data_IF_073416631040
#
_entry.id   IF_073416631040
#
_cell.length_a   1.000
_cell.length_b   1.000
_cell.length_c   1.000
_cell.angle_alpha   90.00
_cell.angle_beta   90.00
_cell.angle_gamma   90.00
#
_symmetry.space_group_name_H-M   'P 1'
#
loop_
_entity.id
_entity.type
_entity.pdbx_description
1 polymer ?
#
# COMPACT_ATOMS: atom_id res chain seq x y z
N UNK A 1 -20.80 38.41 -21.10
CA UNK A 1 -20.48 38.89 -20.04
C UNK A 1 -21.03 37.09 -19.09
N UNK A 2 -21.40 36.25 -19.95
CA UNK A 2 -21.99 35.06 -19.42
C UNK A 2 -20.63 33.88 -18.76
N UNK A 3 -19.20 34.07 -19.31
CA UNK A 3 -18.54 33.26 -19.01
C UNK A 3 -17.99 33.78 -17.32
N UNK A 4 -18.02 34.82 -16.87
CA UNK A 4 -17.81 35.21 -15.17
C UNK A 4 -18.34 34.84 -14.84
N UNK A 5 -19.77 34.86 -15.06
CA UNK A 5 -21.06 34.19 -13.90
C UNK A 5 -21.31 32.72 -14.09
N UNK A 6 -20.55 32.50 -15.08
CA UNK A 6 -20.68 30.74 -14.88
C UNK A 6 -19.14 30.31 -14.49
N UNK A 7 -18.25 31.27 -14.34
CA UNK A 7 -17.44 30.44 -13.38
C UNK A 7 -17.60 30.87 -11.96
N UNK A 8 -18.03 32.18 -11.50
CA UNK A 8 -18.63 32.52 -10.26
C UNK A 8 -19.38 31.45 -9.87
N UNK A 9 -20.44 31.00 -10.26
CA UNK A 9 -21.55 29.85 -10.02
C UNK A 9 -20.39 28.08 -9.61
N UNK A 10 -19.83 28.38 -10.21
CA UNK A 10 -18.99 27.27 -10.29
C UNK A 10 -17.95 27.17 -8.72
N UNK A 11 -17.42 28.37 -8.57
CA UNK A 11 -16.88 28.60 -7.41
C UNK A 11 -17.57 29.12 -6.12
N UNK A 12 -18.88 29.04 -6.27
CA UNK A 12 -20.12 28.79 -4.99
C UNK A 12 -20.37 27.39 -4.32
N UNK A 13 -20.44 26.62 -5.94
CA UNK A 13 -20.43 24.99 -6.33
C UNK A 13 -19.50 24.55 -4.96
N UNK A 14 -18.26 24.68 -5.75
CA UNK A 14 -16.89 24.20 -4.69
C UNK A 14 -17.05 24.73 -3.39
N UNK A 15 -17.07 26.22 -3.09
CA UNK A 15 -17.05 26.43 -1.65
C UNK A 15 -18.24 25.88 -1.00
N UNK A 16 -19.49 25.40 -1.42
CA UNK A 16 -20.10 24.69 -0.90
C UNK A 16 -19.98 23.12 -0.58
N UNK A 17 -19.22 22.87 -1.73
CA UNK A 17 -18.64 21.17 -1.14
C UNK A 17 -17.38 21.44 -0.24
N UNK A 18 -16.78 22.52 -0.49
CA UNK A 18 -15.68 22.31 0.65
C UNK A 18 -16.27 22.83 2.13
N UNK A 19 -17.62 23.62 2.34
CA UNK A 19 -17.90 23.89 3.28
C UNK A 19 -18.63 22.77 4.03
N UNK A 20 -19.27 21.71 3.47
CA UNK A 20 -19.59 20.39 3.86
C UNK A 20 -18.55 19.31 4.11
N UNK A 21 -17.71 19.75 3.23
CA UNK A 21 -16.06 18.44 3.87
C UNK A 21 -15.76 19.42 4.91
N UNK A 22 -15.37 20.76 4.86
CA UNK A 22 -15.11 20.93 6.31
C UNK A 22 -15.96 20.68 7.66
N UNK A 23 -17.24 21.03 7.47
CA UNK A 23 -18.20 20.56 8.69
C UNK A 23 -18.05 19.04 8.96
N UNK A 24 -17.95 18.43 7.91
CA UNK A 24 -18.04 16.97 7.98
C UNK A 24 -16.86 16.16 8.97
N UNK A 25 -15.21 17.09 8.43
CA UNK A 25 -14.22 16.64 8.43
C UNK A 25 -14.09 17.18 10.73
N UNK A 26 -14.86 18.18 11.03
CA UNK A 26 -15.09 18.80 12.23
C UNK A 26 -15.31 18.12 12.96
N UNK A 27 -16.47 17.51 12.18
CA UNK A 27 -17.98 16.60 13.29
C UNK A 27 -17.02 15.25 13.51
N UNK A 28 -16.09 14.96 12.51
CA UNK A 28 -15.15 13.66 12.54
C UNK A 28 -14.37 13.48 13.75
N UNK A 29 -13.53 15.24 13.93
CA UNK A 29 -12.58 15.50 14.73
C UNK A 29 -13.22 15.56 16.46
N UNK A 30 -14.22 15.91 16.37
CA UNK A 30 -14.75 16.31 17.73
C UNK A 30 -14.84 14.71 18.10
N UNK A 31 -15.52 14.06 17.31
CA UNK A 31 -16.07 12.32 17.68
C UNK A 31 -14.73 11.83 18.27
N UNK A 32 -13.36 12.30 17.53
CA UNK A 32 -12.53 11.49 17.48
C UNK A 32 -11.62 11.91 19.15
N UNK A 33 -11.85 13.44 19.22
CA UNK A 33 -11.88 14.19 20.50
C UNK A 33 -12.38 12.99 22.04
N UNK A 34 -13.93 13.27 21.57
CA UNK A 34 -14.45 12.57 22.70
C UNK A 34 -14.15 11.07 22.88
N UNK A 35 -14.01 10.25 21.40
CA UNK A 35 -13.49 9.12 22.25
C UNK A 35 -12.22 9.12 22.72
N UNK A 36 -10.86 10.15 22.72
CA UNK A 36 -10.04 9.90 23.47
C UNK A 36 -10.00 10.18 24.52
N UNK A 37 -11.17 10.85 25.29
CA UNK A 37 -11.50 10.66 26.67
C UNK A 37 -12.32 9.68 27.21
N UNK A 38 -12.47 8.69 26.94
CA UNK A 38 -13.66 7.78 27.39
C UNK A 38 -13.40 6.35 27.38
N UNK A 39 -12.50 5.62 26.71
CA UNK A 39 -11.36 4.08 27.15
C UNK A 39 -10.52 3.78 26.16
N UNK A 40 -10.02 2.88 26.69
CA UNK A 40 -8.16 2.48 27.03
C UNK A 40 -7.79 2.42 25.18
N UNK A 41 -6.74 2.84 25.53
CA UNK A 41 -5.86 2.98 23.61
C UNK A 41 -5.73 1.68 22.57
N UNK A 42 -6.24 0.56 22.40
CA UNK A 42 -6.11 -0.39 21.90
C UNK A 42 -7.58 -0.61 20.36
N UNK A 43 -8.86 0.01 21.21
CA UNK A 43 -9.98 -0.04 20.21
C UNK A 43 -9.91 1.09 19.42
N UNK A 44 -9.83 2.44 20.21
CA UNK A 44 -9.94 3.40 19.74
C UNK A 44 -9.29 3.84 18.36
N UNK A 45 -8.06 3.41 18.25
CA UNK A 45 -6.87 3.76 16.98
C UNK A 45 -7.62 2.59 16.07
N UNK A 46 -8.60 1.71 15.61
CA UNK A 46 -9.26 1.59 14.32
C UNK A 46 -10.39 1.88 14.21
N UNK A 47 -10.97 2.57 15.12
CA UNK A 47 -12.59 3.54 15.48
C UNK A 47 -12.30 4.85 14.82
N UNK A 48 -10.97 5.67 15.09
CA UNK A 48 -10.70 7.67 14.78
C UNK A 48 -10.08 7.23 13.47
N UNK A 49 -9.55 6.21 12.83
CA UNK A 49 -9.15 5.90 11.47
C UNK A 49 -10.55 5.56 10.78
N UNK A 50 -11.85 4.47 11.08
CA UNK A 50 -12.77 4.58 10.35
C UNK A 50 -13.31 5.91 10.41
N UNK A 51 -13.16 6.71 11.24
CA UNK A 51 -13.80 7.82 11.11
C UNK A 51 -13.50 9.02 10.11
N UNK A 52 -11.98 9.20 10.60
CA UNK A 52 -11.15 10.03 9.16
C UNK A 52 -11.20 9.37 7.85
N UNK A 53 -11.37 8.36 7.36
CA UNK A 53 -10.89 7.56 6.23
C UNK A 53 -12.81 7.44 5.84
N UNK A 54 -13.65 7.10 6.44
CA UNK A 54 -15.09 7.14 5.70
C UNK A 54 -15.19 8.18 4.41
N UNK A 55 -15.04 9.52 5.02
CA UNK A 55 -15.37 10.42 3.39
C UNK A 55 -14.50 10.00 2.51
N UNK A 56 -12.88 9.46 2.26
CA UNK A 56 -12.28 9.07 1.52
C UNK A 56 -12.67 7.80 1.07
N UNK A 57 -12.95 7.04 1.77
CA UNK A 57 -13.07 5.61 1.24
C UNK A 57 -14.45 5.38 0.65
N UNK A 58 -15.45 6.67 1.18
CA UNK A 58 -16.64 6.38 0.20
C UNK A 58 -16.43 7.48 -1.22
N UNK A 59 -15.55 8.26 -0.88
CA UNK A 59 -15.73 9.07 -2.57
C UNK A 59 -14.24 8.25 -3.69
N UNK A 60 -13.36 7.80 -3.42
CA UNK A 60 -12.57 7.44 -3.91
C UNK A 60 -11.75 6.05 -3.69
N UNK A 61 -12.20 4.97 -2.67
CA UNK A 61 -12.15 3.58 -2.72
C UNK A 61 -10.88 3.19 -1.85
N UNK A 62 -10.63 4.49 -0.82
CA UNK A 62 -9.10 4.27 -0.48
C UNK A 62 -9.28 4.85 0.86
N UNK A 63 -8.50 4.48 2.09
CA UNK A 63 -8.30 5.40 3.13
C UNK A 63 -7.66 6.35 2.76
N UNK A 64 -7.79 7.93 3.27
CA UNK A 64 -6.62 8.62 3.60
C UNK A 64 -5.33 8.36 3.75
N UNK A 65 -5.35 7.28 5.37
CA UNK A 65 -4.11 7.36 6.14
C UNK A 65 -4.68 5.77 6.68
N UNK A 66 -3.72 5.01 6.38
CA UNK A 66 -3.57 3.62 6.89
C UNK A 66 -2.84 2.39 5.91
N UNK A 67 -2.00 1.57 6.46
CA UNK A 67 -1.07 0.96 5.74
C UNK A 67 -2.12 0.02 4.75
N UNK A 68 -1.18 -0.32 3.94
CA UNK A 68 -2.16 -2.06 2.48
C UNK A 68 -2.19 -3.16 3.53
N UNK A 69 -3.00 -3.53 3.30
CA UNK A 69 -3.29 -5.23 4.18
C UNK A 69 -1.83 -6.15 3.91
N UNK A 70 -1.23 -6.64 4.58
CA UNK A 70 -0.27 -7.80 3.60
C UNK A 70 -1.05 -8.88 3.02
N UNK A 71 -0.11 -9.67 1.71
CA UNK A 71 -1.02 -10.64 1.51
C UNK A 71 -1.13 -11.94 1.85
N UNK A 72 -2.15 -12.35 1.59
CA UNK A 72 -2.39 -13.76 1.92
C UNK A 72 -1.33 -14.76 1.10
N UNK A 73 -1.69 -16.40 1.96
CA UNK A 73 -1.90 -17.30 0.61
C UNK A 73 -3.09 -17.65 -0.37
N UNK A 74 -4.61 -16.88 0.19
CA UNK A 74 -5.52 -16.64 -0.72
C UNK A 74 -5.53 -15.73 -1.60
N UNK A 75 -4.78 -14.31 -1.21
CA UNK A 75 -4.65 -13.21 -1.82
C UNK A 75 -3.06 -12.72 -1.72
N UNK A 76 -2.11 -13.21 -2.86
CA UNK A 76 -0.86 -13.16 -2.33
C UNK A 76 -0.24 -11.54 -2.64
N UNK A 77 -0.80 -10.67 -3.15
CA UNK A 77 -0.11 -9.48 -3.36
C UNK A 77 -0.68 -8.60 -1.88
N UNK A 78 0.49 -7.84 -1.66
CA UNK A 78 -0.10 -7.25 -0.84
C UNK A 78 -0.89 -5.59 -1.13
N UNK A 79 -1.83 -4.78 -0.33
CA UNK A 79 -2.37 -4.18 -0.88
C UNK A 79 -2.07 -2.52 -0.70
N UNK A 80 -2.38 -1.89 -1.68
CA UNK A 80 -1.81 -0.19 -1.25
C UNK A 80 -2.18 0.44 -0.02
N UNK A 81 -1.26 1.38 -0.06
CA UNK A 81 -1.95 1.83 1.20
C UNK A 81 -2.57 3.01 0.98
N UNK A 82 -3.13 3.54 2.33
CA UNK A 82 -4.07 4.89 2.30
C UNK A 82 -3.12 5.99 1.17
N UNK A 83 -3.98 6.98 1.18
CA UNK A 83 -3.58 8.38 0.04
C UNK A 83 -2.52 9.18 0.69
N UNK A 84 -2.40 9.71 1.90
CA UNK A 84 -1.43 10.67 2.94
C UNK A 84 -0.58 9.92 3.32
N UNK A 85 -0.75 9.36 4.02
CA UNK A 85 0.21 8.51 5.29
C UNK A 85 0.39 7.36 5.51
N UNK A 86 0.70 5.99 4.87
CA UNK A 86 0.63 4.85 4.58
C UNK A 86 2.05 4.41 4.00
N UNK A 87 2.17 3.09 4.43
CA UNK A 87 3.29 2.30 3.92
C UNK A 87 1.90 1.01 3.07
N UNK A 88 2.76 0.51 2.17
CA UNK A 88 2.30 -0.40 1.07
C UNK A 88 2.24 -1.71 1.91
N UNK A 89 1.24 -2.15 1.74
CA UNK A 89 1.40 -4.34 2.41
C UNK A 89 2.27 -4.96 1.86
N UNK A 90 2.99 -5.88 2.17
CA UNK A 90 4.05 -7.06 1.88
C UNK A 90 3.29 -8.20 1.15
N UNK A 91 3.84 -8.16 -0.14
CA UNK A 91 3.40 -9.38 -0.76
C UNK A 91 3.46 -11.01 -0.20
N UNK A 92 2.74 -11.45 -0.14
CA UNK A 92 2.77 -13.43 0.54
C UNK A 92 4.21 -14.15 0.05
N UNK A 93 4.91 -14.67 1.18
CA UNK A 93 5.88 -15.42 0.74
C UNK A 93 5.54 -16.83 0.05
N UNK A 94 5.50 -17.52 -0.85
CA UNK A 94 5.10 -18.85 -1.66
C UNK A 94 5.63 -20.06 -0.50
N UNK A 95 4.40 -21.08 -0.46
CA UNK A 95 5.58 -22.65 -0.38
C UNK A 95 5.25 -23.41 -0.68
N UNK A 96 4.33 -23.26 -1.72
CA UNK A 96 3.72 -24.07 -2.87
C UNK A 96 4.78 -24.08 -4.44
N UNK A 97 5.88 -24.91 -4.22
CA UNK A 97 6.47 -25.13 -5.43
C UNK A 97 5.44 -24.45 -7.05
N UNK A 98 6.03 -23.77 -7.65
CA UNK A 98 5.83 -23.47 -8.55
C UNK A 98 5.23 -21.99 -8.95
N UNK A 99 4.88 -21.75 -7.64
CA UNK A 99 4.18 -20.32 -7.34
C UNK A 99 4.91 -19.05 -7.12
N UNK A 100 4.79 -18.04 -8.06
CA UNK A 100 5.48 -16.68 -7.52
C UNK A 100 4.86 -16.31 -6.46
N UNK A 101 6.42 -15.69 -5.79
CA UNK A 101 5.85 -15.18 -4.59
C UNK A 101 5.13 -13.33 -4.66
N UNK A 102 4.27 -12.95 -3.80
CA UNK A 102 3.16 -11.82 -3.56
C UNK A 102 4.11 -10.34 -4.06
N UNK A 103 3.89 -10.21 -5.06
CA UNK A 103 3.91 -8.57 -4.98
C UNK A 103 3.63 -7.63 -4.10
N UNK A 104 4.74 -6.85 -3.35
CA UNK A 104 4.58 -5.90 -2.58
C UNK A 104 3.41 -4.51 -3.06
N UNK A 105 2.40 -4.22 -2.02
CA UNK A 105 1.72 -2.60 -2.40
C UNK A 105 2.39 -1.72 -2.27
N UNK A 106 1.98 -0.02 -2.97
CA UNK A 106 2.55 0.81 -3.02
C UNK A 106 2.27 1.61 -1.69
N UNK A 107 2.77 2.61 -1.15
CA UNK A 107 2.52 3.44 -0.80
C UNK A 107 1.38 4.42 -1.38
N UNK A 108 1.28 5.57 -0.70
CA UNK A 108 0.28 7.08 -0.80
C UNK A 108 1.17 8.07 -1.15
N UNK A 109 1.07 9.19 -0.73
CA UNK A 109 2.05 10.21 -0.69
C UNK A 109 3.39 10.44 0.01
N UNK A 110 2.96 10.11 1.24
CA UNK A 110 4.11 9.75 1.86
C UNK A 110 3.62 8.31 2.76
N UNK A 111 5.17 7.41 2.54
CA UNK A 111 5.08 5.90 3.58
C UNK A 111 6.26 5.19 2.59
N UNK A 112 6.75 4.17 2.93
CA UNK A 112 7.40 3.30 2.39
C UNK A 112 6.56 2.35 1.42
N UNK A 113 7.02 1.62 0.48
CA UNK A 113 6.40 0.37 -0.49
C UNK A 113 6.48 -0.79 0.48
N UNK A 114 5.60 -1.68 0.57
CA UNK A 114 5.46 -2.91 1.04
C UNK A 114 6.83 -3.83 0.64
N UNK A 115 7.59 -4.65 1.25
CA UNK A 115 7.99 -5.79 0.25
C UNK A 115 7.19 -6.88 -0.58
N UNK A 116 8.16 -6.93 -1.48
CA UNK A 116 7.74 -9.00 -2.30
C UNK A 116 7.92 -9.94 -0.95
N UNK A 117 7.35 -10.92 -1.33
CA UNK A 117 7.19 -12.34 -1.15
C UNK A 117 8.33 -12.58 -2.05
N UNK A 118 8.80 -14.10 -1.34
CA UNK A 118 9.84 -14.90 -1.65
C UNK A 118 8.94 -15.88 -2.81
N UNK A 119 8.99 -16.83 -3.88
CA UNK A 119 8.75 -17.72 -4.62
C UNK A 119 8.65 -18.81 -4.04
N UNK A 120 7.61 -19.88 -4.38
CA UNK A 120 7.87 -20.78 -3.84
C UNK A 120 9.36 -21.82 -4.94
N UNK A 121 9.25 -22.85 -4.21
CA UNK A 121 10.60 -23.86 -5.03
C UNK A 121 10.22 -23.55 -6.71
N UNK A 122 11.10 -23.08 -7.60
CA UNK A 122 11.14 -22.95 -8.69
C UNK A 122 10.66 -22.07 -9.61
N UNK A 123 10.16 -21.04 -8.76
CA UNK A 123 8.94 -20.19 -9.02
C UNK A 123 9.91 -18.40 -9.03
N UNK A 124 9.60 -17.61 -9.64
CA UNK A 124 10.53 -16.21 -9.05
C UNK A 124 9.83 -15.65 -7.91
N UNK A 125 10.22 -15.08 -7.18
CA UNK A 125 9.87 -13.93 -5.67
C UNK A 125 9.38 -12.50 -6.98
N UNK A 126 8.43 -11.83 -5.86
CA UNK A 126 7.51 -10.90 -5.93
C UNK A 126 8.08 -9.49 -6.17
N UNK A 127 7.92 -8.92 -6.90
CA UNK A 127 8.78 -7.27 -6.88
C UNK A 127 7.80 -6.70 -5.89
N UNK A 128 9.04 -5.79 -5.21
CA UNK A 128 8.63 -4.37 -4.10
C UNK A 128 7.38 -3.61 -4.46
N UNK A 129 6.92 -3.09 -3.70
CA UNK A 129 5.46 -2.17 -3.86
C UNK A 129 7.20 -0.64 -4.05
N UNK A 130 5.89 0.37 -4.51
CA UNK A 130 6.65 1.59 -4.70
C UNK A 130 6.46 2.44 -3.73
N UNK A 131 7.80 3.15 -2.89
CA UNK A 131 8.00 4.31 -2.04
C UNK A 131 6.27 5.37 -2.22
N UNK A 132 5.97 6.33 -1.18
CA UNK A 132 5.10 7.51 -1.74
C UNK A 132 5.60 8.53 -2.33
N UNK A 133 4.88 9.31 -3.29
CA UNK A 133 5.34 10.08 -4.00
C UNK A 133 6.42 11.17 -3.76
N UNK A 134 5.73 11.75 -2.31
CA UNK A 134 6.74 12.91 -2.11
C UNK A 134 7.50 12.26 -0.90
N UNK A 135 7.32 11.46 -0.24
CA UNK A 135 8.78 10.83 0.94
C UNK A 135 8.12 9.18 0.96
N UNK A 136 9.87 8.71 1.04
CA UNK A 136 9.25 7.12 1.45
C UNK A 136 10.07 6.62 0.20
N UNK A 137 10.65 4.81 0.77
CA UNK A 137 11.87 4.40 -0.31
C UNK A 137 10.59 3.17 -0.56
N UNK A 138 11.15 2.74 -1.97
CA UNK A 138 10.66 1.48 -2.32
C UNK A 138 10.35 0.34 -1.90
N UNK A 139 9.92 -0.79 -1.34
CA UNK A 139 9.87 -1.81 -0.69
C UNK A 139 10.97 -2.81 -1.73
N UNK A 140 11.96 -4.03 -0.88
CA UNK A 140 12.83 -4.55 -1.33
C UNK A 140 11.67 -5.63 -2.31
N UNK A 141 12.32 -6.39 -3.67
CA UNK A 141 11.95 -7.19 -4.32
C UNK A 141 12.37 -8.82 -3.42
N UNK A 142 11.54 -9.72 -3.32
CA UNK A 142 10.98 -10.80 -2.58
C UNK A 142 12.33 -12.18 -3.63
N UNK A 143 12.88 -12.85 -2.96
CA UNK A 143 13.62 -13.83 -3.05
C UNK A 143 13.49 -14.76 -4.26
N UNK A 144 13.78 -15.45 -5.16
CA UNK A 144 13.69 -16.28 -5.84
C UNK A 144 13.42 -17.74 -5.38
N UNK A 145 12.54 -18.50 -5.82
CA UNK A 145 12.36 -20.10 -4.79
C UNK A 145 13.41 -20.83 -5.32
N UNK A 146 14.21 -21.99 -4.64
CA UNK A 146 15.11 -22.82 -4.93
C UNK A 146 14.80 -23.69 -5.85
N UNK A 147 15.60 -24.24 -6.65
CA UNK A 147 15.07 -25.34 -7.87
C UNK A 147 14.82 -26.82 -7.09
N UNK A 148 14.32 -27.60 -7.40
CA UNK A 148 13.99 -28.95 -6.82
C UNK A 148 15.50 -29.45 -6.74
N UNK A 149 15.56 -30.26 -5.89
CA UNK A 149 16.72 -31.04 -5.76
C UNK A 149 17.07 -31.86 -7.12
N UNK A 150 17.96 -31.67 -8.41
CA UNK A 150 18.29 -32.48 -9.03
C UNK A 150 18.73 -33.57 -8.48
N UNK A 151 18.60 -34.54 -9.58
CA UNK A 151 19.50 -36.00 -9.44
C UNK A 151 21.12 -35.78 -9.71
N UNK A 152 21.81 -36.26 -9.16
CA UNK A 152 23.56 -35.80 -9.35
C UNK A 152 23.75 -36.07 -10.60
N UNK A 153 23.88 -35.56 -11.46
CA UNK A 153 24.70 -35.66 -12.75
C UNK A 153 23.20 -35.08 -13.62
N UNK A 154 22.50 -35.00 -13.36
CA UNK A 154 21.15 -34.04 -14.15
C UNK A 154 21.64 -32.48 -14.41
N UNK A 155 21.14 -31.53 -15.70
CA UNK A 155 21.38 -29.94 -15.95
C UNK A 155 20.32 -29.61 -14.60
N UNK A 156 21.06 -29.07 -13.87
CA UNK A 156 19.97 -28.48 -12.29
C UNK A 156 18.30 -27.91 -13.66
N UNK A 157 17.40 -28.28 -12.78
CA UNK A 157 16.26 -26.99 -13.04
C UNK A 157 16.64 -25.63 -12.76
N UNK A 158 15.83 -24.67 -13.26
CA UNK A 158 16.38 -23.57 -12.96
C UNK A 158 15.71 -23.10 -12.03
N UNK A 159 16.49 -22.45 -10.86
CA UNK A 159 16.03 -21.29 -10.13
C UNK A 159 15.14 -20.47 -10.15
N UNK A 160 14.10 -20.38 -9.32
CA UNK A 160 13.31 -18.70 -9.41
C UNK A 160 14.23 -17.79 -9.28
N UNK A 161 13.93 -16.76 -10.12
CA UNK A 161 14.49 -15.39 -10.31
C UNK A 161 14.22 -14.26 -8.87
N UNK A 162 14.95 -13.45 -8.02
CA UNK A 162 14.36 -12.64 -7.27
C UNK A 162 13.57 -11.68 -7.96
N UNK A 163 12.68 -10.68 -6.94
CA UNK A 163 12.05 -9.53 -7.43
C UNK A 163 12.80 -8.77 -7.49
N UNK A 164 12.52 -7.77 -8.59
CA UNK A 164 12.61 -6.22 -8.78
C UNK A 164 12.52 -5.43 -7.20
N UNK A 165 13.14 -4.24 -6.71
CA UNK A 165 13.09 -3.28 -6.26
C UNK A 165 11.79 -2.52 -6.78
N UNK A 166 11.08 -1.90 -5.53
CA UNK A 166 10.02 -1.02 -5.74
C UNK A 166 10.90 0.63 -5.82
N UNK A 167 10.39 1.70 -6.76
CA UNK A 167 10.81 2.60 -6.90
C UNK A 167 10.42 3.45 -5.69
N UNK A 168 11.11 4.61 -5.46
CA UNK A 168 11.18 5.84 -4.39
C UNK A 168 10.51 7.18 -5.10
N UNK A 169 9.92 7.53 -4.43
CA UNK A 169 9.34 8.93 -4.49
C UNK A 169 10.78 10.40 -4.41
N UNK A 170 10.25 11.34 -4.82
CA UNK A 170 10.51 12.90 -4.90
C UNK A 170 12.05 12.60 -3.91
N UNK A 171 11.58 12.14 -2.86
CA UNK A 171 12.49 12.48 -1.48
C UNK A 171 13.07 10.91 -0.78
N UNK A 172 12.66 10.06 -1.56
CA UNK A 172 13.06 8.56 -1.05
C UNK A 172 14.58 7.96 -1.41
N UNK A 173 14.68 6.88 -1.21
CA UNK A 173 15.82 5.95 -1.57
C UNK A 173 15.11 5.09 -2.23
N UNK A 174 15.79 3.97 -3.71
CA UNK A 174 15.26 3.39 -4.24
C UNK A 174 16.00 2.28 -3.22
N UNK A 175 15.30 0.89 -3.45
CA UNK A 175 16.08 -0.37 -3.16
C UNK A 175 16.38 -1.20 -4.22
N UNK A 176 17.29 -1.94 -3.81
CA UNK A 176 17.94 -3.36 -4.84
C UNK A 176 16.84 -4.16 -4.95
N UNK A 177 16.53 -4.71 -6.09
CA UNK A 177 16.13 -6.11 -6.27
C UNK A 177 16.74 -7.64 -5.42
N UNK A 178 15.91 -8.59 -5.32
CA UNK A 178 16.34 -10.13 -4.57
C UNK A 178 17.20 -10.53 -4.99
N UNK A 179 17.67 -11.71 -4.55
CA UNK A 179 18.82 -12.68 -5.11
C UNK A 179 18.06 -13.88 -5.74
N UNK A 180 18.32 -14.47 -6.33
CA UNK A 180 17.84 -16.14 -6.76
C UNK A 180 18.15 -16.89 -6.30
N UNK A 181 17.52 -18.06 -6.22
CA UNK A 181 17.50 -18.81 -5.15
C UNK A 181 18.28 -19.82 -5.25
#
# INVERSE_FOLDING_TARGET
SALFSAHAGQYQQLGARAALFHEQFVQALTGAASAYASAEATNVEQQVLGLINAPTQALWGRPLIGNGADGTAANPNGGAGGLLYSNGGNGFSQTTAGLTGGTGGSAGLIGNGGNGGAGGAGANGGAGGNGGWLYGSGGNGGSGGAGPAGAIGAPGVACGAGGAGGTAGLFGTGVVGAVRG
#
